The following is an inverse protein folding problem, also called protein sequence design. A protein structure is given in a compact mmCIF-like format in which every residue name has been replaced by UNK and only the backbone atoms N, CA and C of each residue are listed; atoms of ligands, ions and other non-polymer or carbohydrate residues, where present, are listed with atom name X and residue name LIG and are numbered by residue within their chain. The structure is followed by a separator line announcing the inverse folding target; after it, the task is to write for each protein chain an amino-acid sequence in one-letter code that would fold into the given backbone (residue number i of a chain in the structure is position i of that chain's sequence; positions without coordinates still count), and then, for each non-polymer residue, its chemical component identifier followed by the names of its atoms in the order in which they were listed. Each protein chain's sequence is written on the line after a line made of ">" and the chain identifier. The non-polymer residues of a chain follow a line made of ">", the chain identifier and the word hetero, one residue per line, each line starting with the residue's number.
data_IF_064472857465
#
_entry.id   IF_064472857465
#
_cell.length_a   1.000
_cell.length_b   1.000
_cell.length_c   1.000
_cell.angle_alpha   90.00
_cell.angle_beta   90.00
_cell.angle_gamma   90.00
#
_symmetry.space_group_name_H-M   'P 1'
#
loop_
_entity.id
_entity.type
_entity.pdbx_description
1 polymer ?
#
# COMPACT_ATOMS: atom_id res chain seq x y z
N UNK A 1 5.75 -22.11 -6.25
CA UNK A 1 6.55 -21.92 -7.57
C UNK A 1 6.75 -20.04 -7.74
N UNK A 2 7.81 -19.54 -7.15
CA UNK A 2 7.84 -18.33 -7.76
C UNK A 2 8.54 -17.77 -8.96
N UNK A 3 9.34 -18.91 -9.82
CA UNK A 3 9.40 -18.81 -10.81
C UNK A 3 8.56 -18.64 -11.98
N UNK A 4 7.06 -18.80 -11.98
CA UNK A 4 6.06 -17.73 -12.93
C UNK A 4 6.73 -16.84 -12.66
N UNK A 5 6.59 -15.99 -11.51
CA UNK A 5 6.58 -14.31 -11.63
C UNK A 5 7.37 -13.43 -11.80
N UNK A 6 8.50 -14.60 -12.64
CA UNK A 6 9.91 -13.47 -13.17
C UNK A 6 10.00 -12.81 -14.54
N UNK A 7 8.54 -13.54 -15.14
CA UNK A 7 8.55 -13.14 -16.85
C UNK A 7 8.03 -11.46 -17.08
N UNK A 8 8.28 -11.07 -17.87
CA UNK A 8 8.09 -9.86 -18.62
C UNK A 8 5.94 -10.04 -18.75
N UNK A 9 5.42 -8.94 -18.08
CA UNK A 9 4.33 -8.92 -18.47
C UNK A 9 3.61 -8.41 -19.64
N UNK A 10 2.52 -7.82 -19.71
CA UNK A 10 1.89 -6.48 -20.96
C UNK A 10 0.93 -5.83 -19.98
N UNK A 11 1.00 -4.48 -20.25
CA UNK A 11 0.12 -3.85 -19.69
C UNK A 11 -0.97 -3.05 -20.99
N UNK A 12 -2.26 -3.37 -20.78
CA UNK A 12 -3.28 -2.71 -21.35
C UNK A 12 -3.94 -1.64 -21.04
N UNK A 13 -3.46 -0.53 -21.85
CA UNK A 13 -4.35 0.39 -21.84
C UNK A 13 -5.70 0.71 -22.50
N UNK A 14 -7.05 0.82 -22.11
CA UNK A 14 -8.21 0.90 -22.94
C UNK A 14 -8.48 2.37 -23.10
N UNK A 15 -8.65 2.83 -24.07
CA UNK A 15 -9.31 4.48 -24.46
C UNK A 15 -10.78 3.68 -24.69
N UNK A 16 -12.11 3.86 -23.64
CA UNK A 16 -13.48 3.19 -24.39
C UNK A 16 -14.05 4.19 -24.95
N UNK A 17 -13.26 5.71 -25.24
CA UNK A 17 -14.43 6.81 -26.45
C UNK A 17 -13.84 6.05 -27.27
N UNK A 18 -12.71 5.41 -27.60
CA UNK A 18 -12.45 5.69 -29.09
C UNK A 18 -12.07 3.63 -29.39
N UNK A 19 -12.57 3.39 -28.24
CA UNK A 19 -12.65 2.20 -28.53
C UNK A 19 -11.13 1.50 -28.83
N UNK A 20 -9.99 2.02 -28.18
CA UNK A 20 -8.97 1.80 -28.60
C UNK A 20 -7.89 1.01 -27.75
N UNK A 21 -7.09 -0.07 -28.18
CA UNK A 21 -5.61 -0.79 -27.17
C UNK A 21 -5.10 -0.30 -27.19
N UNK A 22 -3.93 0.08 -26.52
CA UNK A 22 -2.26 0.29 -26.40
C UNK A 22 -2.02 -1.10 -25.68
N UNK A 23 -0.83 -1.48 -26.31
CA UNK A 23 0.03 -2.37 -24.70
C UNK A 23 1.11 -1.80 -24.75
N UNK A 24 1.18 -2.31 -23.26
CA UNK A 24 2.94 -1.86 -23.07
C UNK A 24 3.49 -3.03 -22.60
N UNK A 25 4.81 -3.19 -23.21
CA UNK A 25 5.45 -4.11 -22.45
C UNK A 25 6.09 -3.77 -20.87
N UNK A 26 5.64 -4.76 -20.08
CA UNK A 26 6.46 -4.69 -19.02
C UNK A 26 7.76 -5.43 -18.52
N UNK A 27 8.70 -4.94 -18.29
CA UNK A 27 9.91 -5.50 -17.57
C UNK A 27 9.51 -6.85 -16.35
N UNK A 28 10.73 -7.63 -16.41
CA UNK A 28 10.42 -9.13 -15.69
C UNK A 28 10.05 -8.50 -14.17
N UNK A 29 9.39 -9.14 -13.57
CA UNK A 29 8.87 -8.25 -11.59
C UNK A 29 9.27 -6.96 -12.10
N UNK A 30 8.49 -6.09 -12.84
CA UNK A 30 8.49 -5.09 -12.89
C UNK A 30 6.78 -5.01 -12.60
N UNK A 31 6.01 -4.07 -11.57
CA UNK A 31 4.52 -3.77 -11.01
C UNK A 31 4.16 -2.40 -10.68
N UNK A 32 2.98 -2.34 -11.23
CA UNK A 32 2.43 -0.55 -10.87
C UNK A 32 2.03 -0.52 -9.59
N UNK A 33 2.65 0.37 -8.98
CA UNK A 33 2.67 0.51 -7.30
C UNK A 33 1.67 1.91 -7.02
N UNK A 34 1.83 2.75 -8.34
CA UNK A 34 0.73 4.01 -7.94
C UNK A 34 0.95 4.62 -8.96
N UNK A 35 0.13 5.65 -9.03
CA UNK A 35 -0.54 6.47 -10.57
C UNK A 35 0.10 8.21 -9.76
N UNK A 36 0.40 8.86 -10.71
CA UNK A 36 0.54 10.53 -11.14
C UNK A 36 0.81 11.11 -11.99
N UNK A 37 -0.66 12.09 -12.46
CA UNK A 37 -0.97 12.24 -13.35
C UNK A 37 -1.15 11.29 -14.29
N UNK A 38 -0.40 11.36 -15.70
CA UNK A 38 -0.46 10.47 -16.66
C UNK A 38 0.67 9.19 -16.67
N UNK A 39 1.78 9.21 -15.29
CA UNK A 39 2.47 8.26 -14.85
C UNK A 39 2.58 7.28 -14.39
N UNK A 40 3.25 6.00 -14.57
CA UNK A 40 3.09 4.95 -13.18
C UNK A 40 3.99 4.68 -12.57
N UNK A 41 4.37 4.65 -11.05
CA UNK A 41 5.58 4.82 -10.44
C UNK A 41 5.43 2.59 -10.33
N UNK A 42 6.40 2.79 -11.10
CA UNK A 42 6.73 1.25 -10.88
C UNK A 42 7.84 0.86 -9.66
N UNK A 43 7.78 -0.68 -9.21
CA UNK A 43 8.64 -1.32 -9.14
C UNK A 43 8.47 -2.81 -9.46
N UNK A 44 10.38 -2.69 -9.54
CA UNK A 44 10.72 -4.21 -9.86
C UNK A 44 12.21 -4.47 -9.47
N UNK A 45 12.36 -5.92 -9.36
CA UNK A 45 13.78 -6.25 -8.43
C UNK A 45 14.63 -6.38 -9.73
N UNK A 46 15.76 -6.49 -9.64
CA UNK A 46 16.79 -5.99 -10.58
C UNK A 46 17.70 -7.02 -9.24
N UNK A 47 18.54 -8.03 -10.30
CA UNK A 47 19.83 -9.01 -8.97
C UNK A 47 20.61 -9.24 -10.87
N UNK A 48 21.49 -9.54 -10.01
CA UNK A 48 23.01 -9.65 -10.93
C UNK A 48 23.09 -10.84 -11.67
N UNK A 49 21.82 -11.82 -11.05
CA UNK A 49 22.08 -12.92 -11.81
C UNK A 49 20.53 -13.65 -12.12
N UNK A 50 20.56 -14.24 -13.49
CA UNK A 50 18.86 -14.73 -13.36
C UNK A 50 18.02 -15.85 -12.88
N UNK A 51 16.91 -15.25 -12.01
CA UNK A 51 15.87 -16.00 -11.07
C UNK A 51 16.29 -17.64 -11.86
N UNK A 52 16.34 -18.82 -11.35
CA UNK A 52 16.48 -19.72 -11.90
C UNK A 52 14.46 -20.15 -12.21
N UNK A 53 14.36 -21.27 -13.19
CA UNK A 53 13.27 -21.53 -13.61
C UNK A 53 12.55 -22.47 -12.52
N UNK A 54 14.25 -23.57 -11.92
CA UNK A 54 13.05 -24.44 -11.13
C UNK A 54 14.30 -24.38 -10.01
N UNK A 55 14.78 -23.30 -9.41
CA UNK A 55 15.66 -23.31 -8.61
C UNK A 55 15.04 -23.58 -6.91
N UNK A 56 16.17 -23.75 -6.14
CA UNK A 56 15.72 -24.51 -4.62
C UNK A 56 15.41 -23.21 -4.05
N UNK A 57 15.32 -22.80 -2.65
CA UNK A 57 14.80 -21.55 -2.28
C UNK A 57 15.91 -21.29 -1.41
N UNK A 58 16.95 -21.39 -1.24
CA UNK A 58 18.40 -21.54 -1.16
C UNK A 58 18.80 -20.44 -1.93
N UNK A 59 18.77 -21.33 -3.54
CA UNK A 59 19.04 -20.07 -4.51
C UNK A 59 18.96 -19.07 -4.47
N UNK A 60 17.39 -18.69 -4.38
CA UNK A 60 16.65 -17.99 -5.07
C UNK A 60 17.42 -16.95 -3.52
N UNK A 61 17.34 -17.22 -2.14
CA UNK A 61 17.65 -16.27 -1.28
C UNK A 61 18.86 -15.67 -1.55
N UNK A 62 20.12 -16.37 -2.18
CA UNK A 62 21.28 -16.10 -2.24
C UNK A 62 21.22 -14.90 -3.23
N UNK A 63 20.69 -15.25 -4.83
CA UNK A 63 20.16 -13.74 -5.48
C UNK A 63 19.71 -12.92 -4.69
N UNK A 64 18.63 -13.12 -4.19
CA UNK A 64 17.87 -11.96 -3.43
C UNK A 64 18.72 -11.20 -2.63
N UNK A 65 19.36 -11.67 -2.06
CA UNK A 65 20.43 -11.04 -1.01
C UNK A 65 21.02 -10.16 -1.16
N UNK A 66 21.49 -9.55 -2.61
CA UNK A 66 22.27 -8.84 -3.58
C UNK A 66 21.24 -8.58 -4.34
N UNK A 67 20.19 -8.84 -4.13
CA UNK A 67 19.29 -7.65 -5.41
C UNK A 67 18.71 -6.65 -4.69
N UNK A 68 18.20 -5.81 -5.72
CA UNK A 68 17.72 -4.62 -5.18
C UNK A 68 16.69 -3.99 -5.85
N UNK A 69 15.15 -3.49 -5.04
CA UNK A 69 14.24 -2.83 -5.93
C UNK A 69 14.80 -2.08 -6.92
N UNK A 70 13.83 -1.63 -7.90
CA UNK A 70 14.08 -0.14 -8.76
C UNK A 70 13.22 0.46 -8.64
N UNK A 71 12.57 1.29 -8.08
CA UNK A 71 11.89 2.52 -8.45
C UNK A 71 11.75 3.50 -9.88
N UNK A 72 10.70 3.38 -10.74
CA UNK A 72 10.71 4.26 -11.84
C UNK A 72 9.49 4.70 -12.01
N UNK A 73 9.56 5.90 -12.64
CA UNK A 73 8.00 6.38 -13.76
C UNK A 73 7.87 5.75 -14.73
N UNK A 74 7.01 5.29 -15.19
CA UNK A 74 6.84 4.42 -16.70
C UNK A 74 5.85 5.70 -17.39
N UNK A 75 6.54 5.73 -18.87
CA UNK A 75 5.59 6.64 -19.41
C UNK A 75 4.33 5.77 -20.04
N UNK A 76 3.36 5.49 -19.86
CA UNK A 76 2.46 4.51 -20.27
C UNK A 76 2.19 5.11 -22.21
N UNK A 77 2.47 5.99 -22.89
CA UNK A 77 2.27 6.39 -24.36
C UNK A 77 3.46 6.49 -24.52
N UNK A 78 4.78 6.15 -24.49
CA UNK A 78 5.76 5.85 -24.59
C UNK A 78 6.47 4.43 -24.63
N UNK A 79 6.38 3.93 -23.26
CA UNK A 79 6.93 2.90 -22.82
C UNK A 79 8.35 3.31 -21.83
N UNK A 80 8.59 4.53 -22.19
CA UNK A 80 9.92 4.96 -21.50
C UNK A 80 9.63 4.78 -20.06
N UNK A 81 10.93 4.65 -19.26
CA UNK A 81 10.99 4.56 -17.77
C UNK A 81 12.05 5.32 -17.69
N UNK A 82 11.85 6.43 -16.35
CA UNK A 82 12.74 7.41 -15.75
C UNK A 82 12.81 6.82 -14.38
N UNK A 83 14.11 5.87 -14.50
CA UNK A 83 14.64 5.68 -12.81
C UNK A 83 14.67 6.86 -12.05
N UNK A 84 13.75 6.61 -10.61
CA UNK A 84 14.35 6.90 -9.54
C UNK A 84 14.91 6.65 -8.84
N UNK A 85 14.79 5.72 -7.99
CA UNK A 85 16.02 5.41 -6.71
C UNK A 85 15.95 3.85 -6.87
N UNK A 86 17.06 3.51 -6.72
CA UNK A 86 17.10 1.78 -5.82
C UNK A 86 17.52 1.82 -4.68
N UNK A 87 17.09 0.33 -4.18
CA UNK A 87 16.83 -0.11 -2.47
C UNK A 87 17.28 -1.59 -2.65
N UNK A 88 18.26 -1.72 -1.69
CA UNK A 88 18.59 -2.84 -1.41
C UNK A 88 17.33 -4.01 -1.60
N UNK A 89 17.00 -5.45 -2.06
CA UNK A 89 15.84 -5.97 -1.22
C UNK A 89 15.89 -6.56 -0.40
N UNK A 90 17.06 -6.53 0.55
CA UNK A 90 17.37 -6.86 1.60
C UNK A 90 16.99 -6.18 2.82
N UNK A 91 16.68 -5.02 2.37
CA UNK A 91 16.72 -3.87 3.84
C UNK A 91 15.13 -3.20 3.70
N UNK A 92 14.73 -3.12 2.35
CA UNK A 92 13.50 -2.60 1.95
C UNK A 92 12.07 -2.68 1.60
N UNK A 93 11.30 -2.81 2.53
CA UNK A 93 9.73 -3.22 1.90
C UNK A 93 8.73 -2.31 1.52
N UNK A 94 8.50 -2.12 0.16
CA UNK A 94 8.14 -0.60 -0.19
C UNK A 94 6.11 -1.27 0.96
N UNK A 95 5.71 -0.11 1.38
CA UNK A 95 4.44 0.08 1.73
C UNK A 95 3.36 1.06 0.64
N UNK A 96 3.77 2.17 0.26
CA UNK A 96 2.84 3.12 0.01
C UNK A 96 3.59 4.32 -1.10
N UNK A 97 3.12 5.21 -1.82
CA UNK A 97 3.45 6.01 -2.29
C UNK A 97 2.30 7.36 -1.79
N UNK A 98 2.67 8.17 -1.29
CA UNK A 98 2.10 9.11 -1.08
C UNK A 98 2.71 10.72 -1.49
N UNK A 99 2.18 11.92 -1.73
CA UNK A 99 2.45 13.29 -1.89
C UNK A 99 4.20 13.12 -2.31
N UNK A 100 4.58 12.57 -3.57
CA UNK A 100 6.27 12.44 -4.08
C UNK A 100 6.76 11.48 -3.73
N UNK A 101 6.43 11.04 -2.04
CA UNK A 101 7.26 10.04 -1.41
C UNK A 101 7.28 8.62 -1.63
N UNK A 102 8.13 8.11 -1.36
CA UNK A 102 7.96 6.59 -1.96
C UNK A 102 8.24 5.84 -0.25
N UNK A 103 7.08 5.15 0.59
CA UNK A 103 7.51 4.70 1.80
C UNK A 103 8.07 3.38 1.87
N UNK A 104 8.73 3.08 2.85
CA UNK A 104 9.59 1.46 3.08
C UNK A 104 10.09 1.21 3.77
N UNK A 105 10.02 0.44 4.55
CA UNK A 105 10.73 -0.39 6.03
C UNK A 105 11.97 -0.46 5.76
N UNK A 106 13.35 0.35 6.72
CA UNK A 106 14.54 0.15 6.84
C UNK A 106 14.58 -1.05 7.89
N UNK A 107 16.07 -1.09 7.77
CA UNK A 107 16.42 -2.35 8.56
C UNK A 107 15.42 -3.43 9.10
N UNK A 108 14.80 -3.78 8.02
CA UNK A 108 14.05 -5.17 8.27
C UNK A 108 14.32 -6.65 8.72
N UNK A 109 15.75 -6.84 7.72
CA UNK A 109 16.56 -7.79 8.05
C UNK A 109 16.53 -7.85 9.66
N UNK A 110 17.25 -6.84 10.03
CA UNK A 110 18.34 -6.51 10.94
C UNK A 110 17.00 -6.62 12.53
N UNK A 111 15.76 -6.02 12.11
CA UNK A 111 14.39 -6.02 13.22
C UNK A 111 14.52 -7.38 14.36
N UNK A 112 14.56 -8.87 13.68
CA UNK A 112 15.04 -9.71 14.96
C UNK A 112 16.51 -10.41 15.11
N UNK A 113 17.15 -8.76 15.17
CA UNK A 113 18.70 -8.57 15.82
C UNK A 113 18.27 -7.94 16.87
N UNK A 114 18.54 -8.18 18.14
CA UNK A 114 18.10 -7.74 19.67
C UNK A 114 18.74 -6.62 19.12
N UNK A 115 17.94 -5.51 19.52
CA UNK A 115 18.51 -4.11 19.84
C UNK A 115 18.54 -3.69 18.66
N UNK A 116 17.81 -3.97 17.26
CA UNK A 116 17.45 -2.81 16.35
C UNK A 116 16.50 -3.48 15.87
N UNK A 117 16.17 -2.21 15.40
CA UNK A 117 14.25 -2.24 15.31
C UNK A 117 14.32 -1.42 13.67
N UNK A 118 13.06 -2.45 12.76
CA UNK A 118 12.16 -1.35 11.78
C UNK A 118 12.39 -0.12 12.06
N UNK A 119 12.75 0.56 11.03
CA UNK A 119 12.41 2.50 10.83
C UNK A 119 11.23 2.47 9.59
N UNK A 120 10.71 3.50 9.71
CA UNK A 120 9.93 3.89 8.51
C UNK A 120 10.35 4.93 7.92
N UNK A 121 10.91 5.00 6.12
CA UNK A 121 11.80 5.80 6.11
C UNK A 121 11.20 5.94 4.82
N UNK A 122 11.02 7.10 3.79
CA UNK A 122 10.37 7.26 2.60
C UNK A 122 11.87 8.47 1.97
N UNK A 123 11.88 7.99 0.62
CA UNK A 123 12.36 8.38 -0.38
C UNK A 123 11.19 9.57 -1.04
N UNK A 124 11.78 10.85 -1.16
CA UNK A 124 11.72 12.06 -1.83
C UNK A 124 11.52 12.20 -3.10
N UNK A 125 10.91 12.02 -4.10
CA UNK A 125 10.87 12.54 -5.67
C UNK A 125 11.45 13.39 -5.81
N UNK A 126 11.06 14.77 -4.99
CA UNK A 126 11.15 15.92 -5.57
C UNK A 126 12.63 16.47 -5.18
N UNK A 127 13.20 15.95 -4.18
CA UNK A 127 14.58 16.40 -3.72
C UNK A 127 15.79 15.72 -3.74
N UNK A 128 15.42 14.38 -4.09
CA UNK A 128 16.05 12.76 -4.34
C UNK A 128 16.67 12.05 -3.30
N UNK A 129 16.65 13.20 -2.01
CA UNK A 129 17.09 12.44 -0.52
C UNK A 129 15.83 11.57 0.07
N UNK A 130 16.73 10.28 0.51
CA UNK A 130 16.02 9.79 1.84
C UNK A 130 16.00 10.51 3.30
N UNK A 131 14.74 10.20 4.15
CA UNK A 131 14.29 10.75 5.22
C UNK A 131 13.33 9.37 6.05
N UNK A 132 13.84 9.88 7.50
CA UNK A 132 13.04 8.90 8.27
C UNK A 132 11.91 9.65 8.93
N UNK A 133 10.67 8.51 8.39
CA UNK A 133 9.33 8.88 9.33
C UNK A 133 9.11 8.33 10.58
N UNK A 134 9.54 7.49 10.91
CA UNK A 134 9.53 6.69 12.25
C UNK A 134 11.34 5.96 12.25
N UNK A 135 11.59 6.57 13.33
CA UNK A 135 12.71 5.76 13.43
C UNK A 135 12.66 4.22 13.74
N UNK A 136 11.72 4.21 14.72
CA UNK A 136 11.33 2.91 15.25
C UNK A 136 9.50 2.78 15.21
N UNK A 137 9.68 1.44 14.40
CA UNK A 137 7.95 1.19 14.19
C UNK A 137 7.24 0.68 15.31
N UNK A 138 6.55 1.06 15.85
CA UNK A 138 5.86 1.26 17.23
C UNK A 138 5.08 0.00 16.81
N UNK A 139 4.56 -0.97 15.54
CA UNK A 139 3.48 -2.12 15.51
C UNK A 139 4.40 -3.26 14.56
N UNK A 140 3.35 -4.23 14.23
CA UNK A 140 4.32 -5.06 13.99
C UNK A 140 4.62 -4.93 12.57
N UNK A 141 5.75 -5.27 11.78
CA UNK A 141 6.47 -5.11 10.37
C UNK A 141 6.17 -6.02 9.57
N UNK A 142 4.93 -7.14 10.13
CA UNK A 142 4.64 -7.49 9.14
C UNK A 142 3.00 -6.97 9.06
N UNK A 143 2.21 -6.81 10.12
CA UNK A 143 0.97 -6.25 10.10
C UNK A 143 1.11 -4.30 9.88
N UNK A 144 2.29 -3.98 9.01
CA UNK A 144 1.44 -2.87 8.17
C UNK A 144 0.81 -3.64 7.25
N UNK A 145 -0.35 -3.90 7.17
CA UNK A 145 -1.19 -4.18 6.24
C UNK A 145 -1.50 -2.98 5.27
N UNK A 146 -0.73 -3.20 4.37
CA UNK A 146 -0.88 -1.62 3.05
C UNK A 146 -2.53 -2.21 3.33
N UNK A 147 -3.22 -1.81 3.66
CA UNK A 147 -4.59 -1.70 3.22
C UNK A 147 -4.81 -1.84 2.34
N UNK A 148 -4.89 -2.96 1.53
CA UNK A 148 -5.30 -2.99 -0.30
C UNK A 148 -6.75 -2.47 -0.55
N UNK A 149 -7.33 -1.37 -0.16
CA UNK A 149 -8.05 -1.05 -0.62
C UNK A 149 -7.86 -0.14 -1.53
N UNK A 150 -6.44 0.14 -1.60
CA UNK A 150 -5.87 1.72 -2.45
C UNK A 150 -4.91 0.39 -3.25
N UNK A 151 -5.77 -0.09 -3.77
CA UNK A 151 -4.96 -1.06 -4.55
C UNK A 151 -4.46 0.27 -5.85
N UNK A 152 -3.41 0.20 -6.30
CA UNK A 152 -3.02 1.14 -8.04
C UNK A 152 -4.30 1.19 -8.54
N UNK A 153 -4.93 0.52 -8.79
CA UNK A 153 -6.08 0.84 -9.73
C UNK A 153 -7.24 1.42 -8.94
N UNK A 154 -7.37 2.45 -7.86
CA UNK A 154 -7.86 3.34 -7.64
C UNK A 154 -6.99 4.60 -6.85
N UNK A 155 -6.02 4.22 -8.05
CA UNK A 155 -5.76 5.98 -8.43
C UNK A 155 -6.37 7.08 -8.47
N UNK A 156 -5.67 7.87 -8.29
CA UNK A 156 -6.30 9.28 -7.57
C UNK A 156 -6.52 9.80 -5.99
N UNK A 157 -6.97 8.35 -4.89
CA UNK A 157 -7.03 8.91 -3.46
C UNK A 157 -5.93 8.72 -3.04
N UNK A 158 -5.42 9.78 -2.38
CA UNK A 158 -4.17 10.40 -1.80
C UNK A 158 -4.65 8.99 -0.45
N UNK A 159 -3.22 8.16 -0.31
CA UNK A 159 -2.80 7.90 1.03
C UNK A 159 -1.86 8.20 2.00
N UNK A 160 -2.61 9.24 2.57
CA UNK A 160 -2.00 9.65 3.27
C UNK A 160 -1.84 8.71 4.46
N UNK A 161 -3.28 8.19 4.80
CA UNK A 161 -3.92 6.54 6.21
C UNK A 161 -3.57 5.93 5.74
N UNK A 162 -1.99 5.27 6.33
CA UNK A 162 -2.61 3.82 6.40
C UNK A 162 -3.27 2.78 7.69
N UNK A 163 -3.51 1.78 7.33
CA UNK A 163 -3.99 0.82 8.77
C UNK A 163 -2.30 0.59 9.04
N UNK A 164 -2.35 0.26 10.44
CA UNK A 164 -1.35 -0.72 11.47
C UNK A 164 -1.97 -1.23 12.04
N UNK A 165 -1.56 -2.59 12.03
CA UNK A 165 -1.93 -3.72 13.27
C UNK A 165 -0.73 -3.54 14.31
N UNK A 166 -1.60 -4.84 15.19
CA UNK A 166 -0.73 -4.58 16.45
C UNK A 166 -0.22 -3.63 17.09
N UNK A 167 -0.60 -2.36 17.33
CA UNK A 167 0.30 -1.20 18.29
C UNK A 167 0.29 -1.54 19.61
N UNK A 168 1.32 -1.53 20.09
CA UNK A 168 1.44 -1.64 21.64
C UNK A 168 1.20 -2.86 22.05
N UNK A 169 0.92 -3.04 22.91
CA UNK A 169 0.30 -4.52 23.95
C UNK A 169 -1.14 -4.71 24.10
N UNK A 170 -1.68 -3.57 23.62
CA UNK A 170 -3.36 -4.02 23.53
C UNK A 170 -3.81 -4.28 21.33
N UNK A 171 -2.49 -5.14 21.25
CA UNK A 171 -2.58 -5.29 19.80
C UNK A 171 -3.95 -4.37 18.59
N UNK A 172 -4.26 -3.29 18.90
CA UNK A 172 -4.97 -2.89 18.66
C UNK A 172 -4.80 -1.94 17.07
N UNK A 173 -5.76 -1.99 16.04
CA UNK A 173 -5.84 -1.71 14.75
C UNK A 173 -5.53 -0.09 15.14
N UNK A 174 -4.86 0.49 14.01
CA UNK A 174 -4.34 2.20 14.14
C UNK A 174 -4.49 2.87 13.00
N UNK A 175 -4.58 3.88 12.95
CA UNK A 175 -3.67 4.71 11.40
C UNK A 175 -2.69 5.15 11.64
N UNK A 176 -1.81 4.89 10.92
CA UNK A 176 -0.61 5.75 10.18
C UNK A 176 -0.71 6.86 9.44
N UNK A 177 -0.60 8.06 9.66
CA UNK A 177 -0.68 9.31 9.32
C UNK A 177 1.18 9.41 8.18
N UNK A 178 0.62 9.21 6.95
CA UNK A 178 2.06 9.24 6.63
C UNK A 178 3.07 10.57 6.07
N UNK A 179 2.40 11.74 6.69
CA UNK A 179 2.61 13.04 6.43
C UNK A 179 3.90 13.49 8.00
N UNK A 180 3.11 12.75 9.12
CA UNK A 180 3.11 13.17 10.65
C UNK A 180 4.19 12.13 11.29
N UNK A 181 4.24 10.81 10.79
CA UNK A 181 4.48 9.77 11.36
C UNK A 181 3.42 9.55 12.63
N UNK A 182 2.41 10.03 13.14
CA UNK A 182 1.69 9.84 14.20
C UNK A 182 0.31 8.37 13.54
N UNK A 183 0.74 7.80 14.82
CA UNK A 183 -0.32 6.77 14.99
C UNK A 183 -1.42 6.84 15.83
N UNK A 184 -2.93 6.99 14.94
CA UNK A 184 -4.28 7.34 15.53
C UNK A 184 -4.80 6.12 16.04
N UNK A 185 -5.41 5.59 17.04
CA UNK A 185 -6.24 5.20 17.32
C UNK A 185 -7.63 5.11 15.97
N UNK A 186 -7.88 3.63 15.58
CA UNK A 186 -9.00 3.51 14.63
C UNK A 186 -10.02 4.09 14.72
N UNK A 187 -11.05 4.65 14.27
CA UNK A 187 -11.92 5.13 14.57
C UNK A 187 -13.20 3.71 14.34
N UNK A 188 -14.01 4.27 15.61
CA UNK A 188 -14.88 3.07 15.87
C UNK A 188 -16.19 3.21 15.72
N UNK A 189 -17.01 2.85 14.49
CA UNK A 189 -18.99 3.33 14.71
C UNK A 189 -19.54 2.10 15.60
N UNK A 190 -20.18 2.72 16.37
CA UNK A 190 -21.73 2.21 17.42
C UNK A 190 -22.67 1.74 16.30
N UNK A 191 -23.03 0.94 15.84
CA UNK A 191 -24.35 -0.28 15.15
C UNK A 191 -24.79 -0.91 16.71
N UNK A 192 -25.75 -0.97 16.38
CA UNK A 192 -26.73 -1.77 17.23
C UNK A 192 -26.41 -2.38 18.57
N UNK A 193 -25.82 -0.79 19.13
CA UNK A 193 -25.29 -0.74 20.82
C UNK A 193 -23.99 -1.90 20.31
N UNK A 194 -23.77 -1.77 19.59
CA UNK A 194 -21.60 -2.68 19.49
C UNK A 194 -21.29 -1.56 18.65
N UNK A 195 -19.75 -1.35 19.31
CA UNK A 195 -18.85 -0.50 19.27
C UNK A 195 -17.80 -1.47 18.13
N UNK A 196 -17.59 -1.04 16.99
CA UNK A 196 -16.40 -2.25 16.20
C UNK A 196 -15.10 -0.99 15.35
N UNK A 197 -14.15 -1.32 14.97
CA UNK A 197 -13.57 -0.62 14.66
C UNK A 197 -13.71 -0.41 13.13
N UNK A 198 -13.43 1.07 12.79
CA UNK A 198 -14.54 1.40 11.32
C UNK A 198 -13.05 0.99 10.28
N UNK A 199 -13.09 0.35 9.18
CA UNK A 199 -12.10 -0.25 8.17
C UNK A 199 -12.47 1.00 7.02
N UNK A 200 -11.41 1.67 7.03
CA UNK A 200 -11.43 2.55 5.44
C UNK A 200 -11.32 2.02 3.93
N UNK A 201 -12.30 2.00 3.10
CA UNK A 201 -12.46 1.35 2.41
C UNK A 201 -11.72 2.15 1.36
N UNK A 202 -12.25 3.08 1.00
CA UNK A 202 -12.30 4.18 0.14
C UNK A 202 -12.10 5.47 0.07
N UNK A 203 -11.83 6.77 -1.12
CA UNK A 203 -12.48 8.01 -0.99
C UNK A 203 -12.82 8.40 -2.12
N UNK A 204 -14.35 8.99 -1.39
CA UNK A 204 -14.92 9.58 -3.23
C UNK A 204 -14.61 10.55 -3.78
N UNK A 205 -15.00 11.14 -4.89
CA UNK A 205 -14.06 12.00 -5.68
C UNK A 205 -14.69 13.43 -4.78
N UNK A 206 -15.85 13.41 -4.01
CA UNK A 206 -15.65 14.32 -2.99
C UNK A 206 -15.07 14.86 -1.98
N UNK A 207 -14.02 13.35 -1.84
CA UNK A 207 -13.23 13.65 -1.04
C UNK A 207 -13.65 13.04 0.47
N UNK A 208 -14.75 12.13 0.51
CA UNK A 208 -15.45 11.93 2.18
C UNK A 208 -14.97 10.04 1.85
N UNK A 209 -14.91 9.56 3.02
CA UNK A 209 -14.03 8.51 3.14
C UNK A 209 -15.21 7.31 3.05
N UNK A 210 -15.06 6.56 2.66
CA UNK A 210 -15.85 5.35 2.78
C UNK A 210 -15.40 4.41 3.98
N UNK A 211 -15.98 4.00 4.51
CA UNK A 211 -15.78 2.41 5.28
C UNK A 211 -17.01 1.37 5.90
N UNK A 212 -16.04 0.40 6.35
CA UNK A 212 -17.27 -0.65 6.58
C UNK A 212 -16.42 -1.12 8.26
N UNK A 213 -18.24 -1.53 8.86
CA UNK A 213 -17.62 -2.45 10.09
C UNK A 213 -18.93 -3.22 10.39
N UNK A 214 -18.31 -4.29 10.74
CA UNK A 214 -19.20 -5.62 11.30
C UNK A 214 -19.83 -5.79 12.65
N UNK A 215 -20.72 -5.18 13.06
CA UNK A 215 -21.28 -5.10 14.15
C UNK A 215 -21.76 -6.93 14.96
N UNK A 216 -21.44 -7.93 14.30
CA UNK A 216 -21.68 -9.16 14.44
C UNK A 216 -20.57 -9.96 14.51
N UNK A 217 -19.06 -9.38 14.17
CA UNK A 217 -18.18 -10.38 14.47
C UNK A 217 -18.23 -11.63 13.40
N UNK A 218 -18.87 -11.33 12.24
CA UNK A 218 -18.94 -12.39 11.14
C UNK A 218 -18.38 -11.72 9.88
N UNK A 219 -17.86 -12.72 8.65
CA UNK A 219 -17.61 -12.51 8.32
C UNK A 219 -18.55 -12.30 7.11
N UNK A 220 -19.91 -12.63 7.19
CA UNK A 220 -21.32 -12.65 5.90
C UNK A 220 -21.21 -11.08 5.63
N UNK A 221 -20.83 -10.55 4.61
CA UNK A 221 -21.04 -9.27 3.92
C UNK A 221 -22.70 -9.11 4.33
N UNK A 222 -23.65 -9.43 4.63
CA UNK A 222 -24.92 -9.40 4.91
C UNK A 222 -24.82 -8.59 6.04
N UNK A 223 -23.79 -8.76 7.00
CA UNK A 223 -23.83 -7.51 8.82
C UNK A 223 -22.99 -6.74 8.47
N UNK A 224 -22.29 -6.42 7.18
CA UNK A 224 -21.75 -5.22 6.79
C UNK A 224 -21.78 -4.13 6.98
N UNK A 225 -21.92 -2.98 7.57
CA UNK A 225 -21.65 -1.67 7.78
C UNK A 225 -21.34 -0.58 6.68
N UNK A 226 -21.69 0.01 5.83
CA UNK A 226 -21.07 0.89 4.87
C UNK A 226 -21.11 2.34 5.83
N UNK A 227 -20.76 3.41 5.53
CA UNK A 227 -20.54 4.43 6.38
C UNK A 227 -19.99 5.78 4.86
N UNK A 228 -20.02 6.76 4.69
CA UNK A 228 -19.81 7.62 4.26
C UNK A 228 -19.36 9.02 5.78
N UNK A 229 -17.84 9.00 5.28
CA UNK A 229 -17.62 10.29 6.53
C UNK A 229 -16.60 11.59 5.78
N UNK A 230 -17.28 12.57 6.57
CA UNK A 230 -15.90 14.04 6.39
C UNK A 230 -14.73 13.28 6.90
N UNK A 231 -13.52 13.08 6.20
CA UNK A 231 -12.55 12.94 7.06
C UNK A 231 -12.23 13.46 8.72
N UNK A 232 -12.01 14.78 8.69
CA UNK A 232 -12.16 15.45 9.98
C UNK A 232 -13.33 14.38 11.08
N UNK A 233 -14.15 14.35 10.90
CA UNK A 233 -15.23 13.87 11.85
C UNK A 233 -14.77 12.22 11.97
N UNK A 234 -14.64 11.40 10.73
CA UNK A 234 -14.26 9.96 11.04
C UNK A 234 -12.52 10.15 12.12
N UNK A 235 -11.74 10.65 12.28
CA UNK A 235 -10.75 10.93 12.81
C UNK A 235 -10.87 11.76 14.34
N UNK A 236 -11.64 12.26 14.23
CA UNK A 236 -12.39 12.91 15.77
C UNK A 236 -13.10 11.93 16.36
N UNK A 237 -13.38 10.63 16.11
CA UNK A 237 -14.59 9.65 16.30
C UNK A 237 -15.51 10.20 16.70
N UNK A 238 -16.25 10.80 15.39
CA UNK A 238 -17.32 11.37 15.57
C UNK A 238 -18.93 10.36 14.99
N UNK A 239 -19.30 11.07 13.59
CA UNK A 239 -20.75 10.20 13.27
C UNK A 239 -20.17 10.31 12.08
N UNK A 240 -20.84 9.64 11.09
CA UNK A 240 -21.10 9.59 10.09
C UNK A 240 -21.85 10.34 9.22
N UNK A 241 -21.66 10.60 8.01
CA UNK A 241 -22.13 11.70 7.13
C UNK A 241 -23.72 11.62 6.79
N UNK A 242 -23.56 10.22 6.40
CA UNK A 242 -24.41 9.46 5.43
C UNK A 242 -24.02 7.50 5.91
N UNK A 243 -25.30 6.86 6.23
CA UNK A 243 -25.18 5.18 5.63
C UNK A 243 -25.26 4.86 4.69
N UNK A 244 -24.59 3.78 3.89
CA UNK A 244 -24.66 2.97 2.43
C UNK A 244 -25.38 1.81 2.79
N UNK A 245 -26.45 1.88 1.95
CA UNK A 245 -27.42 0.07 1.99
C UNK A 245 -26.53 0.17 0.49
N UNK A 246 -25.52 -1.15 0.49
CA UNK A 246 -25.29 -2.02 -0.41
C UNK A 246 -26.10 -2.97 -1.14
N UNK A 247 -27.18 -3.39 -0.88
CA UNK A 247 -27.89 -4.24 -0.95
C UNK A 247 -29.53 -3.74 -0.60
N UNK A 248 -30.29 -3.47 -1.88
CA UNK A 248 -31.44 -3.41 -1.79
C UNK A 248 -32.37 -4.96 -0.91
N UNK A 249 -33.05 -4.70 0.39
CA UNK A 249 -34.15 -5.19 1.39
C UNK A 249 -34.98 -5.81 0.13
N UNK A 250 -35.24 -6.36 -0.63
CA UNK A 250 -36.49 -6.78 -0.47
C UNK A 250 -37.93 -6.87 0.28
#
# INVERSE_FOLDING_TARGET
>A
PLAASHQPGTLYRWDWQNDTVQTIPMLADEKIIACEGSRFLTIRIEANEPFPNFGSTEQEKAILAHAVYVYAWLDPATGAREKICTRPYADGYFHNYYDGRIYYTGNFRNADTPGQQAALLYFDTADGTEKTLLETIPFDTYGIDVCAPFSPAFAGVPQRYLRVLNVGDAYADCLLDMETGDVLPAPAVTAEGVRRPALLLACTASGQWLTTANPRDSYDPQYSLYALWDPADFLADGQPAAWVTMYATE
#
